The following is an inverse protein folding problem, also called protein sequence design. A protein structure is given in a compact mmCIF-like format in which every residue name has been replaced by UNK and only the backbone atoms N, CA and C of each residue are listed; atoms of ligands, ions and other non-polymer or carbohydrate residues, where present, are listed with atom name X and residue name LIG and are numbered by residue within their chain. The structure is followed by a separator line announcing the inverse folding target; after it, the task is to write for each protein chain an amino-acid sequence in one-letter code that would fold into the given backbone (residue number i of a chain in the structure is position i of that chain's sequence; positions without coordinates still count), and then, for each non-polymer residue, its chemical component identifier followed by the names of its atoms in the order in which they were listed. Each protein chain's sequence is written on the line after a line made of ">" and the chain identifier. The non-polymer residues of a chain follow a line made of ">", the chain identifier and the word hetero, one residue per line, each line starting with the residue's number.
data_IF_311589299914
#
_entry.id   IF_311589299914
#
_cell.length_a   1.000
_cell.length_b   1.000
_cell.length_c   1.000
_cell.angle_alpha   90.00
_cell.angle_beta   90.00
_cell.angle_gamma   90.00
#
_symmetry.space_group_name_H-M   'P 1'
#
loop_
_entity.id
_entity.type
_entity.pdbx_description
1 polymer ?
#
# COMPACT_ATOMS: atom_id res chain seq x y z
N UNK A 1 -3.77 -4.71 -35.77
CA UNK A 1 -4.10 -3.83 -34.41
C UNK A 1 -3.09 -4.73 -33.57
N UNK A 2 -2.29 -4.75 -32.32
CA UNK A 2 -2.12 -5.35 -31.21
C UNK A 2 -2.68 -4.76 -30.52
N UNK A 3 -3.40 -5.05 -29.69
CA UNK A 3 -4.05 -4.65 -28.21
C UNK A 3 -3.52 -5.08 -27.05
N UNK A 4 -2.56 -5.16 -26.21
CA UNK A 4 -2.08 -5.34 -25.03
C UNK A 4 -2.44 -5.35 -23.62
N UNK A 5 -2.52 -6.85 -23.67
CA UNK A 5 -3.03 -7.43 -22.21
C UNK A 5 -3.30 -6.14 -21.18
N UNK A 6 -1.97 -5.32 -20.53
CA UNK A 6 -2.19 -4.26 -19.77
C UNK A 6 -0.78 -3.33 -20.56
N UNK A 7 -1.24 -2.18 -20.82
CA UNK A 7 -0.61 -1.08 -20.97
C UNK A 7 -0.62 -0.07 -19.96
N UNK A 8 0.75 -0.22 -18.95
CA UNK A 8 1.22 0.13 -17.98
C UNK A 8 1.83 1.87 -18.42
N UNK A 9 1.95 2.01 -19.93
CA UNK A 9 2.44 3.40 -20.21
C UNK A 9 1.47 3.99 -20.42
N UNK A 10 0.21 3.93 -20.92
CA UNK A 10 -0.73 4.26 -21.89
C UNK A 10 -1.78 4.93 -19.99
N UNK A 11 -1.52 3.87 -18.90
CA UNK A 11 -2.27 4.38 -17.94
C UNK A 11 -1.11 5.75 -17.19
N UNK A 12 -0.08 5.27 -17.09
CA UNK A 12 0.85 6.56 -16.48
C UNK A 12 0.26 7.46 -17.54
N UNK A 13 0.31 7.54 -18.25
CA UNK A 13 0.68 8.95 -19.50
C UNK A 13 -0.20 9.82 -18.97
N UNK A 14 -1.34 9.74 -18.08
CA UNK A 14 -2.36 10.18 -17.63
C UNK A 14 -1.85 11.10 -16.90
N UNK A 15 -0.81 11.02 -15.69
CA UNK A 15 -0.46 11.43 -14.57
C UNK A 15 1.17 11.55 -14.70
N UNK A 16 1.81 11.82 -16.09
CA UNK A 16 2.96 11.48 -15.88
C UNK A 16 3.76 12.40 -15.68
N UNK A 17 3.19 13.81 -15.45
CA UNK A 17 3.94 14.99 -15.32
C UNK A 17 3.72 14.95 -13.46
N UNK A 18 2.93 14.58 -12.93
CA UNK A 18 2.79 14.49 -11.41
C UNK A 18 3.67 14.11 -10.68
N UNK A 19 3.32 12.40 -11.36
CA UNK A 19 3.95 11.61 -11.35
C UNK A 19 6.01 11.71 -11.55
N UNK A 20 6.52 12.42 -12.34
CA UNK A 20 7.77 13.01 -12.65
C UNK A 20 8.25 14.12 -11.38
N UNK A 21 7.26 15.06 -11.25
CA UNK A 21 7.33 15.94 -10.04
C UNK A 21 7.87 15.12 -8.88
N UNK A 22 6.91 14.42 -8.37
CA UNK A 22 6.95 13.35 -6.90
C UNK A 22 8.15 12.55 -7.15
N UNK A 23 8.69 12.09 -8.28
CA UNK A 23 9.64 11.10 -7.82
C UNK A 23 11.02 12.31 -7.81
N UNK A 24 10.88 13.45 -8.59
CA UNK A 24 11.91 14.81 -8.81
C UNK A 24 12.33 14.93 -7.29
N UNK A 25 11.32 15.33 -6.80
CA UNK A 25 10.86 15.93 -5.32
C UNK A 25 11.79 14.82 -4.08
N UNK A 26 11.10 13.85 -4.53
CA UNK A 26 12.10 12.47 -3.33
C UNK A 26 13.99 12.32 -3.74
N UNK A 27 14.00 12.36 -5.27
CA UNK A 27 15.47 12.43 -5.42
C UNK A 27 15.74 13.55 -4.86
N UNK A 28 15.35 15.25 -4.96
CA UNK A 28 16.46 15.81 -4.90
C UNK A 28 16.40 16.14 -3.49
N UNK A 29 15.39 16.14 -2.50
CA UNK A 29 15.43 15.78 -0.54
C UNK A 29 16.44 14.94 -0.43
N UNK A 30 16.74 13.34 -1.33
CA UNK A 30 18.02 12.91 -0.33
C UNK A 30 17.28 12.03 0.61
N UNK A 31 15.86 11.67 1.07
CA UNK A 31 15.47 11.12 1.65
C UNK A 31 14.47 10.64 1.41
N UNK A 32 15.09 8.79 1.55
CA UNK A 32 14.31 8.17 0.72
C UNK A 32 12.98 7.11 1.61
N UNK A 33 13.36 6.83 2.51
CA UNK A 33 12.51 6.18 3.69
C UNK A 33 11.88 7.24 4.63
N UNK A 34 10.74 7.13 4.77
CA UNK A 34 9.89 7.52 5.98
C UNK A 34 9.84 9.20 6.14
N UNK A 35 9.89 9.48 4.44
CA UNK A 35 10.18 11.25 4.52
C UNK A 35 8.87 11.71 3.92
N UNK A 36 8.94 12.66 3.51
CA UNK A 36 8.06 13.88 3.53
C UNK A 36 6.48 13.15 2.39
N UNK A 37 6.87 12.77 1.60
CA UNK A 37 5.76 12.03 0.29
C UNK A 37 4.86 10.86 1.20
N UNK A 38 6.01 9.97 1.93
CA UNK A 38 4.81 9.10 2.55
C UNK A 38 4.28 9.64 3.47
N UNK A 39 4.18 10.74 4.36
CA UNK A 39 3.56 11.42 5.31
C UNK A 39 2.21 11.99 4.91
N UNK A 40 2.82 12.84 3.65
CA UNK A 40 1.64 13.44 2.97
C UNK A 40 0.37 12.41 2.39
N UNK A 41 0.56 11.38 1.96
CA UNK A 41 0.48 10.07 1.41
C UNK A 41 -0.66 9.89 2.71
N UNK A 42 0.08 9.13 3.66
CA UNK A 42 -0.53 8.52 4.95
C UNK A 42 -1.86 9.31 5.38
N UNK A 43 -1.24 10.74 5.68
CA UNK A 43 -2.52 11.79 5.47
C UNK A 43 -3.56 11.79 4.60
N UNK A 44 -3.32 12.24 3.44
CA UNK A 44 -4.25 11.80 2.47
C UNK A 44 -4.87 10.31 2.21
N UNK A 45 -4.57 9.33 2.54
CA UNK A 45 -5.62 8.56 2.38
C UNK A 45 -5.93 8.17 3.64
N UNK A 46 -5.62 8.76 4.77
CA UNK A 46 -6.30 8.31 6.01
C UNK A 46 -7.74 9.30 5.78
N UNK A 47 -7.77 10.58 5.16
CA UNK A 47 -8.97 11.64 5.08
C UNK A 47 -9.60 11.08 4.21
N UNK A 48 -9.61 10.51 3.21
CA UNK A 48 -10.27 9.85 1.97
C UNK A 48 -10.98 8.94 2.18
N UNK A 49 -10.26 7.78 3.38
CA UNK A 49 -10.72 6.61 3.64
C UNK A 49 -11.89 6.99 4.98
N UNK A 50 -11.94 8.31 5.38
CA UNK A 50 -12.19 8.46 6.93
C UNK A 50 -11.76 7.45 7.80
N UNK A 51 -10.47 7.34 7.62
CA UNK A 51 -9.68 6.63 9.00
C UNK A 51 -8.98 7.95 9.65
N UNK A 52 -9.17 7.58 10.97
CA UNK A 52 -8.53 8.43 11.78
C UNK A 52 -6.70 8.62 11.67
N UNK A 53 -6.27 7.36 11.20
CA UNK A 53 -4.73 7.01 10.54
C UNK A 53 -4.75 6.66 9.96
N UNK A 54 -3.58 5.66 8.89
CA UNK A 54 -2.71 5.24 7.84
C UNK A 54 -1.16 5.09 8.33
N UNK A 55 -1.27 4.02 7.43
CA UNK A 55 0.51 3.68 8.01
C UNK A 55 1.13 3.32 6.58
N UNK A 56 1.56 3.57 5.70
CA UNK A 56 2.40 3.17 4.93
C UNK A 56 2.87 2.03 5.16
N UNK A 57 2.86 0.86 3.95
CA UNK A 57 3.92 -0.03 3.83
C UNK A 57 4.80 -0.57 2.67
N UNK A 58 6.00 -1.62 2.89
CA UNK A 58 6.14 -2.14 1.68
C UNK A 58 5.86 -2.53 0.72
N UNK A 59 4.57 -3.59 1.12
CA UNK A 59 3.55 -4.09 -0.01
C UNK A 59 2.20 -4.59 0.52
N UNK A 60 1.75 -5.27 0.32
CA UNK A 60 0.52 -5.51 0.91
C UNK A 60 0.64 -7.00 1.74
N UNK A 61 1.79 -7.85 1.50
CA UNK A 61 1.71 -8.41 2.10
C UNK A 61 2.39 -8.24 3.75
N UNK A 62 3.06 -7.51 3.70
CA UNK A 62 3.22 -6.24 5.17
C UNK A 62 2.29 -5.78 5.65
N UNK A 63 1.51 -5.28 4.85
CA UNK A 63 0.19 -4.68 5.29
C UNK A 63 -0.91 -5.78 6.08
N UNK A 64 -0.90 -6.80 5.43
CA UNK A 64 -1.38 -7.84 5.99
C UNK A 64 -1.24 -8.58 7.16
N UNK A 65 -0.05 -8.74 7.18
CA UNK A 65 0.76 -9.36 8.56
C UNK A 65 0.88 -8.16 9.71
N UNK A 66 1.13 -6.93 9.33
CA UNK A 66 0.83 -5.67 10.48
C UNK A 66 -0.26 -5.84 11.42
N UNK A 67 -1.92 -5.87 10.19
CA UNK A 67 -2.65 -6.18 10.34
C UNK A 67 -3.08 -7.26 11.47
N UNK A 68 -2.67 -7.98 11.15
CA UNK A 68 -3.19 -9.58 11.97
C UNK A 68 -2.44 -9.69 13.43
N UNK A 69 -0.90 -8.80 13.02
CA UNK A 69 -0.05 -8.96 14.26
C UNK A 69 -0.62 -7.69 15.26
N UNK A 70 -1.27 -6.81 14.88
CA UNK A 70 -2.00 -5.51 15.39
C UNK A 70 -3.42 -5.95 16.06
N UNK A 71 -3.88 -7.11 15.44
CA UNK A 71 -5.18 -7.25 16.21
C UNK A 71 -4.44 -8.63 16.93
N UNK A 72 -3.82 -9.48 17.30
CA UNK A 72 -3.13 -10.53 17.96
C UNK A 72 -2.71 -9.08 19.80
N UNK A 73 -1.84 -8.09 19.53
CA UNK A 73 -1.85 -7.24 20.51
C UNK A 73 -3.00 -6.78 20.93
N UNK A 74 -3.88 -6.52 20.11
CA UNK A 74 -5.39 -6.22 21.02
C UNK A 74 -5.96 -7.31 21.71
N UNK A 75 -5.15 -8.28 21.40
CA UNK A 75 -6.83 -9.14 21.90
C UNK A 75 -7.42 -9.98 21.32
N UNK A 76 -7.80 -9.25 20.07
CA UNK A 76 -8.50 -9.49 18.87
C UNK A 76 -8.88 -10.78 18.11
N UNK A 77 -7.53 -11.28 18.22
CA UNK A 77 -7.11 -12.52 17.28
C UNK A 77 -5.75 -13.76 18.50
N UNK A 78 -6.21 -14.58 18.08
CA UNK A 78 -5.47 -15.12 19.32
C UNK A 78 -5.00 -16.59 18.34
N UNK A 79 -3.86 -17.06 18.71
CA UNK A 79 -3.05 -18.30 18.38
C UNK A 79 -3.92 -19.53 17.84
N UNK A 80 -3.79 -20.00 16.63
CA UNK A 80 -5.20 -21.33 16.87
C UNK A 80 -6.17 -20.22 16.08
N UNK A 81 -6.60 -19.06 16.33
CA UNK A 81 -8.03 -18.58 15.36
C UNK A 81 -7.73 -19.11 13.96
N UNK A 82 -9.16 -18.85 13.39
CA UNK A 82 -9.08 -18.95 11.53
C UNK A 82 -9.55 -18.20 11.25
N UNK A 83 -8.78 -17.82 10.19
CA UNK A 83 -8.77 -16.38 9.15
C UNK A 83 -9.53 -16.61 7.58
N UNK A 84 -10.53 -16.53 7.71
CA UNK A 84 -11.48 -16.39 5.90
C UNK A 84 -10.60 -15.68 5.01
N UNK A 85 -10.24 -16.71 4.10
CA UNK A 85 -9.28 -15.89 2.72
C UNK A 85 -10.49 -16.28 1.60
N UNK A 86 -10.56 -15.40 0.51
CA UNK A 86 -11.22 -16.23 -0.93
C UNK A 86 -10.13 -16.93 -1.13
N UNK A 87 -10.67 -18.02 -2.06
CA UNK A 87 -10.45 -19.06 -2.41
C UNK A 87 -9.48 -18.93 -3.80
N UNK A 88 -9.94 -17.69 -4.46
CA UNK A 88 -9.15 -16.74 -5.48
C UNK A 88 -8.78 -15.42 -5.01
N UNK A 89 -7.30 -15.63 -4.85
CA UNK A 89 -6.36 -14.76 -4.12
C UNK A 89 -4.92 -14.74 -4.44
N UNK A 90 -4.15 -14.10 -4.42
CA UNK A 90 -2.69 -13.55 -4.45
C UNK A 90 -2.09 -14.86 -3.11
N UNK A 91 -0.79 -15.54 -3.13
CA UNK A 91 -0.47 -16.28 -2.01
C UNK A 91 -0.33 -15.54 -0.99
N UNK A 92 -0.08 -14.29 -0.89
CA UNK A 92 0.51 -13.21 -0.06
C UNK A 92 -0.88 -13.80 0.86
N UNK A 93 -2.04 -13.17 0.51
CA UNK A 93 -3.27 -13.31 1.69
C UNK A 93 -2.97 -15.11 2.64
N UNK A 94 -2.62 -15.87 1.84
CA UNK A 94 -1.94 -17.04 3.00
C UNK A 94 -0.97 -16.88 3.82
N UNK A 95 0.21 -16.16 2.97
CA UNK A 95 1.41 -16.18 4.09
C UNK A 95 1.61 -15.22 5.43
N UNK A 96 0.40 -13.92 4.78
CA UNK A 96 0.50 -13.16 6.18
C UNK A 96 -0.52 -14.06 7.71
#
# INVERSE_FOLDING_TARGET
>A
MQVPFLDLKAINARHAAELKAAAARVIDSGWYVLGEEVKVFEGEFAAWTGSPHCVGTSDGLSALILALRGWKELGLLKDGDAVAVPANTYIASILA
#
